data_IF_401597866165
#
_entry.id   IF_401597866165
#
_cell.length_a   1.000
_cell.length_b   1.000
_cell.length_c   1.000
_cell.angle_alpha   90.00
_cell.angle_beta   90.00
_cell.angle_gamma   90.00
#
_symmetry.space_group_name_H-M   'P 1'
#
loop_
_entity.id
_entity.type
_entity.pdbx_description
1 polymer ?
#
# COMPACT_ATOMS: atom_id res chain seq x y z
N UNK A 1 -1.07 29.27 -10.64
CA UNK A 1 -1.26 28.09 -10.16
C UNK A 1 -1.63 26.89 -10.99
N UNK A 2 -0.74 25.86 -10.71
CA UNK A 2 -0.65 24.54 -11.79
C UNK A 2 -1.55 23.82 -10.98
N UNK A 3 -1.92 23.18 -12.11
CA UNK A 3 -3.28 21.93 -11.98
C UNK A 3 -3.13 20.72 -11.87
N UNK A 4 -3.23 19.61 -11.95
CA UNK A 4 -3.01 18.50 -11.92
C UNK A 4 -4.35 17.56 -12.49
N UNK A 5 -4.65 16.77 -13.68
CA UNK A 5 -5.70 16.00 -13.92
C UNK A 5 -5.11 14.65 -13.29
N UNK A 6 -6.22 14.24 -12.64
CA UNK A 6 -5.62 12.87 -11.74
C UNK A 6 -6.73 11.72 -11.71
N UNK A 7 -6.56 10.40 -12.63
CA UNK A 7 -7.14 9.17 -12.59
C UNK A 7 -7.43 8.48 -11.15
N UNK A 8 -8.71 8.29 -10.42
CA UNK A 8 -8.89 8.07 -9.92
C UNK A 8 -9.52 6.51 -9.38
N UNK A 9 -9.02 5.04 -9.19
CA UNK A 9 -9.42 4.36 -8.54
C UNK A 9 -10.94 3.66 -8.76
N UNK A 10 -11.63 4.35 -9.74
CA UNK A 10 -13.01 4.59 -9.63
C UNK A 10 -13.87 4.10 -10.73
N UNK A 11 -15.49 4.09 -10.77
CA UNK A 11 -15.43 3.41 -12.00
C UNK A 11 -16.15 4.76 -12.63
N UNK A 12 -15.24 5.50 -13.36
CA UNK A 12 -15.50 7.27 -13.83
C UNK A 12 -14.77 7.08 -15.23
N UNK A 13 -15.85 7.25 -16.58
CA UNK A 13 -14.91 8.09 -17.40
C UNK A 13 -14.05 8.99 -17.71
N UNK A 14 -14.16 9.71 -16.71
CA UNK A 14 -13.42 11.21 -16.81
C UNK A 14 -12.24 11.14 -15.41
N UNK A 15 -11.16 12.06 -15.29
CA UNK A 15 -10.03 12.32 -14.79
C UNK A 15 -10.89 13.97 -14.21
N UNK A 16 -10.18 13.90 -13.14
CA UNK A 16 -10.45 15.14 -12.12
C UNK A 16 -9.40 16.34 -12.01
N UNK A 17 -9.68 17.05 -11.93
CA UNK A 17 -8.38 18.67 -11.97
C UNK A 17 -8.52 18.91 -10.71
N UNK A 18 -7.35 19.08 -10.13
CA UNK A 18 -7.00 19.14 -8.51
C UNK A 18 -6.23 20.10 -8.63
N UNK A 19 -5.99 21.63 -7.66
CA UNK A 19 -4.91 22.24 -7.60
C UNK A 19 -3.89 21.57 -7.01
N UNK A 20 -2.46 22.49 -7.00
CA UNK A 20 -1.27 21.69 -6.76
C UNK A 20 -0.66 23.37 -5.85
N UNK A 21 -1.17 22.77 -4.71
CA UNK A 21 -0.30 23.23 -3.25
C UNK A 21 1.05 23.82 -3.28
N UNK A 22 1.66 25.33 -3.52
CA UNK A 22 3.07 25.44 -3.65
C UNK A 22 4.06 24.78 -3.18
N UNK A 23 3.97 24.08 -2.10
CA UNK A 23 4.97 23.66 -0.90
C UNK A 23 4.74 21.99 -2.24
N UNK A 24 4.00 21.56 -3.06
CA UNK A 24 3.85 20.53 -3.50
C UNK A 24 4.65 20.80 -5.22
N UNK A 25 4.62 21.76 -5.62
CA UNK A 25 5.40 22.09 -6.85
C UNK A 25 6.26 21.30 -7.28
N UNK A 26 7.20 21.59 -6.38
CA UNK A 26 8.54 21.22 -7.21
C UNK A 26 8.75 19.04 -6.78
N UNK A 27 7.71 19.00 -5.95
CA UNK A 27 7.57 17.49 -5.68
C UNK A 27 6.43 16.41 -7.06
N UNK A 28 6.19 17.35 -7.28
CA UNK A 28 4.83 16.66 -8.00
C UNK A 28 5.23 16.18 -9.98
N UNK A 29 5.03 15.15 -10.35
CA UNK A 29 5.23 15.54 -11.77
C UNK A 29 3.87 14.26 -12.76
N UNK A 30 3.98 13.78 -13.92
CA UNK A 30 2.97 13.11 -14.51
C UNK A 30 3.63 11.85 -14.05
N UNK A 31 2.21 10.65 -13.76
CA UNK A 31 2.88 9.28 -13.31
C UNK A 31 2.91 9.56 -11.93
N UNK A 32 3.31 10.28 -11.33
CA UNK A 32 3.38 10.13 -9.61
C UNK A 32 1.23 10.09 -8.78
N UNK A 33 2.00 9.09 -7.68
CA UNK A 33 0.57 9.03 -7.17
C UNK A 33 0.55 9.96 -6.14
N UNK A 34 -0.58 10.52 -6.29
CA UNK A 34 -1.50 11.55 -4.70
C UNK A 34 -2.67 11.27 -4.60
N UNK A 35 -2.33 11.83 -3.31
CA UNK A 35 -3.19 11.66 -2.30
C UNK A 35 -4.14 12.72 -2.28
N UNK A 36 -5.61 12.41 -2.87
CA UNK A 36 -6.57 13.49 -3.30
C UNK A 36 -8.26 13.12 -2.51
N UNK A 37 -8.88 14.56 -2.05
CA UNK A 37 -10.24 14.71 -2.03
C UNK A 37 -11.35 14.16 -2.79
N UNK A 38 -12.29 12.92 -2.64
CA UNK A 38 -13.20 13.08 -3.46
C UNK A 38 -14.53 12.68 -2.64
N UNK A 39 -15.48 13.52 -3.51
CA UNK A 39 -16.99 13.60 -2.44
C UNK A 39 -16.56 14.50 -1.24
N UNK A 40 -17.97 13.96 -0.13
CA UNK A 40 -17.96 14.70 1.09
C UNK A 40 -16.74 14.70 1.71
N UNK A 41 -15.98 13.86 2.10
CA UNK A 41 -15.11 12.88 3.19
C UNK A 41 -14.05 11.98 2.88
N UNK A 42 -14.06 11.47 1.28
CA UNK A 42 -13.15 10.27 1.11
C UNK A 42 -12.13 10.46 0.57
N UNK A 43 -10.85 9.98 0.91
CA UNK A 43 -9.37 10.18 0.29
C UNK A 43 -9.05 9.01 -0.53
N UNK A 44 -8.23 9.26 -1.52
CA UNK A 44 -8.00 8.25 -2.89
C UNK A 44 -6.74 8.26 -3.25
N UNK A 45 -5.85 7.44 -3.37
CA UNK A 45 -4.57 7.44 -4.38
C UNK A 45 -5.21 7.52 -5.52
N UNK A 46 -4.69 8.85 -6.13
CA UNK A 46 -4.68 9.10 -8.00
C UNK A 46 -3.08 8.52 -8.60
N UNK A 47 -3.48 8.85 -9.69
CA UNK A 47 -1.90 9.13 -11.07
C UNK A 47 -2.35 10.42 -11.19
N UNK A 48 -1.25 11.15 -11.15
CA UNK A 48 -1.29 12.25 -12.20
C UNK A 48 -1.06 12.14 -14.02
N UNK A 49 -1.91 12.24 -14.77
CA UNK A 49 -1.52 11.86 -15.86
C UNK A 49 -1.32 13.20 -16.90
N UNK A 50 -1.79 14.97 -16.32
CA UNK A 50 -1.59 16.24 -16.54
C UNK A 50 -0.81 17.05 -15.83
N UNK A 51 -0.13 17.86 -16.04
CA UNK A 51 0.05 19.13 -15.05
C UNK A 51 -0.29 20.16 -16.25
N UNK A 52 -1.26 21.56 -15.85
CA UNK A 52 -1.42 22.10 -16.74
C UNK A 52 -1.93 23.70 -16.13
N UNK A 53 -2.68 25.04 -16.89
CA UNK A 53 -2.53 26.49 -15.85
C UNK A 53 -4.10 26.48 -16.10
N UNK A 54 -5.04 25.71 -16.44
CA UNK A 54 -6.47 26.21 -16.92
C UNK A 54 -6.85 25.70 -15.66
N UNK A 55 -7.71 26.60 -14.77
CA UNK A 55 -8.90 26.25 -14.38
C UNK A 55 -9.98 25.32 -14.52
N UNK A 56 -10.67 24.37 -14.14
CA UNK A 56 -11.91 23.93 -14.44
C UNK A 56 -13.02 25.39 -14.23
N UNK A 57 -14.15 25.35 -15.44
CA UNK A 57 -15.11 26.53 -15.24
C UNK A 57 -15.99 25.60 -14.39
N UNK A 58 -16.66 24.25 -14.36
CA UNK A 58 -17.81 23.75 -13.89
C UNK A 58 -17.69 23.23 -12.95
N UNK A 59 -16.92 23.59 -11.66
CA UNK A 59 -17.06 22.70 -10.55
C UNK A 59 -15.77 23.72 -9.68
N UNK A 60 -16.47 23.25 -8.33
CA UNK A 60 -15.06 23.53 -7.72
C UNK A 60 -13.82 22.75 -7.73
N UNK A 61 -12.65 23.16 -7.59
CA UNK A 61 -11.38 22.35 -7.55
C UNK A 61 -10.85 21.97 -6.26
N UNK A 62 -10.38 21.01 -5.72
CA UNK A 62 -9.92 20.56 -4.43
C UNK A 62 -8.10 20.84 -4.42
N UNK A 63 -7.84 21.25 -3.45
CA UNK A 63 -6.02 20.66 -3.20
C UNK A 63 -6.10 18.95 -3.34
N UNK A 64 -4.38 19.06 -4.04
CA UNK A 64 -3.60 18.02 -3.66
C UNK A 64 -3.08 18.05 -2.10
N UNK A 65 -3.34 16.77 -1.30
CA UNK A 65 -3.42 16.56 -0.21
C UNK A 65 -1.75 16.08 0.09
N UNK A 66 -1.12 15.41 -1.02
CA UNK A 66 0.05 14.75 -0.55
C UNK A 66 0.52 14.14 -2.24
N UNK A 67 1.71 13.90 -2.10
CA UNK A 67 2.53 13.26 -3.48
C UNK A 67 2.76 12.13 -2.15
N UNK A 68 2.95 10.27 -2.90
CA UNK A 68 3.02 9.61 -2.08
C UNK A 68 4.76 9.13 -2.72
N UNK A 69 5.17 9.77 -3.61
CA UNK A 69 6.19 8.67 -3.95
C UNK A 69 7.45 10.11 -4.56
N UNK A 70 8.34 9.57 -4.00
CA UNK A 70 9.46 10.28 -4.57
C UNK A 70 9.89 10.44 -5.92
N UNK A 71 9.64 9.29 -6.89
CA UNK A 71 9.34 9.63 -8.27
C UNK A 71 8.10 9.12 -8.97
N UNK A 72 8.35 8.76 -10.58
CA UNK A 72 7.44 8.70 -11.08
C UNK A 72 6.99 7.27 -11.00
N UNK A 73 6.06 6.77 -11.01
CA UNK A 73 5.32 4.86 -10.57
C UNK A 73 5.46 4.97 -11.76
N UNK A 74 4.46 5.50 -12.80
CA UNK A 74 3.91 5.29 -14.23
C UNK A 74 4.65 5.82 -15.46
N UNK A 75 5.29 4.77 -16.24
CA UNK A 75 5.65 5.72 -17.48
C UNK A 75 4.46 5.81 -18.66
N UNK A 76 5.01 7.12 -19.57
CA UNK A 76 4.24 7.20 -20.56
C UNK A 76 3.46 6.73 -21.57
N UNK A 77 4.40 5.36 -21.88
CA UNK A 77 4.02 4.29 -22.43
C UNK A 77 2.82 3.28 -22.12
N UNK A 78 2.89 3.10 -20.13
CA UNK A 78 1.68 2.66 -19.43
C UNK A 78 0.85 3.17 -19.14
N UNK A 79 0.66 4.58 -19.28
CA UNK A 79 -0.78 5.61 -19.62
C UNK A 79 -1.21 5.20 -20.64
N UNK A 80 -0.58 5.02 -21.97
CA UNK A 80 -0.99 5.39 -23.27
C UNK A 80 -1.38 3.57 -23.37
N UNK A 81 -0.88 2.59 -22.87
CA UNK A 81 -1.28 1.12 -22.54
C UNK A 81 -2.94 1.09 -21.70
N UNK A 82 -2.51 1.77 -20.60
CA UNK A 82 -4.22 1.99 -20.17
C UNK A 82 -5.34 2.52 -20.76
N UNK A 83 -5.22 3.54 -21.12
CA UNK A 83 -5.67 4.22 -22.42
C UNK A 83 -6.34 3.73 -23.31
N UNK A 84 -5.49 2.78 -24.08
CA UNK A 84 -5.92 1.82 -25.20
C UNK A 84 -6.61 1.05 -24.64
N UNK A 85 -6.27 0.15 -23.45
CA UNK A 85 -7.57 -1.07 -22.92
C UNK A 85 -8.90 -0.28 -22.22
N UNK A 86 -8.48 0.68 -22.36
CA UNK A 86 -10.06 1.50 -21.18
C UNK A 86 -10.97 1.66 -22.79
N UNK A 87 -10.64 2.20 -23.99
CA UNK A 87 -11.22 2.38 -25.15
C UNK A 87 -11.29 1.54 -25.84
N UNK A 88 -10.67 0.33 -25.59
CA UNK A 88 -10.89 -0.90 -26.69
C UNK A 88 -11.76 -2.06 -25.97
N UNK A 89 -11.35 -1.79 -24.70
CA UNK A 89 -13.09 -2.60 -23.53
C UNK A 89 -14.31 -1.87 -22.98
N UNK A 90 -14.28 -0.34 -23.87
CA UNK A 90 -14.95 0.09 -23.11
C UNK A 90 -15.19 0.58 -21.78
N UNK A 91 -14.10 0.82 -21.28
CA UNK A 91 -14.29 0.53 -19.41
C UNK A 91 -13.83 1.67 -19.17
N UNK A 92 -14.00 2.44 -17.75
CA UNK A 92 -13.61 3.36 -17.11
C UNK A 92 -12.08 3.33 -16.84
N UNK A 93 -11.29 3.99 -17.15
CA UNK A 93 -9.68 3.78 -17.43
C UNK A 93 -9.31 4.28 -15.50
N UNK A 94 -10.21 4.33 -14.95
CA UNK A 94 -10.02 4.01 -13.19
C UNK A 94 -9.79 2.91 -12.70
N UNK A 95 -10.78 1.72 -13.40
CA UNK A 95 -11.21 0.48 -13.78
C UNK A 95 -10.03 -0.26 -13.85
N UNK A 96 -9.04 0.09 -15.40
CA UNK A 96 -7.79 -0.37 -15.70
C UNK A 96 -6.66 0.27 -14.60
N UNK A 97 -6.76 1.48 -13.85
CA UNK A 97 -5.88 1.87 -13.27
C UNK A 97 -5.84 0.89 -11.48
N UNK A 98 -7.03 0.62 -11.18
CA UNK A 98 -7.40 -0.41 -9.71
C UNK A 98 -7.03 -1.76 -10.31
N UNK A 99 -7.07 -2.43 -11.33
CA UNK A 99 -6.48 -3.80 -12.07
C UNK A 99 -5.20 -3.66 -11.96
N UNK A 100 -4.84 -2.21 -12.40
CA UNK A 100 -2.97 -2.44 -12.35
C UNK A 100 -2.00 -2.41 -11.57
N UNK A 101 -2.86 -1.31 -10.73
CA UNK A 101 -1.76 -1.38 -9.27
C UNK A 101 -1.88 -2.27 -8.38
N UNK A 102 -0.76 -2.58 -7.74
CA UNK A 102 -0.94 -3.70 -7.01
C UNK A 102 -2.18 -3.04 -5.73
N UNK A 103 -2.96 -3.75 -4.70
CA UNK A 103 -3.95 -3.40 -3.73
C UNK A 103 -2.65 -2.58 -2.46
N UNK A 104 -1.52 -2.98 -2.09
CA UNK A 104 -0.71 -2.53 -1.03
C UNK A 104 -0.69 -0.61 -1.76
N UNK A 105 -0.39 -0.23 -3.16
CA UNK A 105 -0.08 0.79 -3.49
C UNK A 105 -1.05 1.84 -3.39
N UNK A 106 -2.72 1.26 -3.57
CA UNK A 106 -3.60 2.06 -3.59
C UNK A 106 -4.13 2.36 -1.81
N UNK A 107 -3.68 3.23 -1.29
CA UNK A 107 -4.01 4.44 -0.09
C UNK A 107 -5.21 5.14 -0.43
N UNK A 108 -6.18 4.55 0.42
CA UNK A 108 -7.53 4.60 0.23
C UNK A 108 -7.73 5.11 1.40
N UNK A 109 -8.79 6.16 2.01
CA UNK A 109 -8.96 6.38 3.03
C UNK A 109 -10.66 5.15 3.27
N UNK A 110 -10.08 4.63 4.76
CA UNK A 110 -11.68 3.02 5.08
C UNK A 110 -12.18 4.68 6.07
N UNK A 111 -13.26 4.38 6.10
CA UNK A 111 -14.47 4.73 6.59
C UNK A 111 -14.65 4.25 8.39
N UNK A 112 -13.81 4.86 9.10
CA UNK A 112 -14.34 4.74 10.55
C UNK A 112 -15.16 5.74 11.11
N UNK A 113 -15.41 4.94 12.35
CA UNK A 113 -16.69 5.62 13.02
C UNK A 113 -16.38 5.34 14.28
N UNK A 114 -16.41 6.83 15.12
CA UNK A 114 -16.09 6.69 16.20
C UNK A 114 -17.13 7.41 17.16
N UNK A 115 -17.61 6.98 18.58
CA UNK A 115 -18.48 7.83 19.40
C UNK A 115 -18.32 9.40 19.18
N UNK A 116 -19.09 9.95 19.44
CA UNK A 116 -19.20 11.41 20.39
C UNK A 116 -19.65 11.43 21.68
N UNK A 117 -18.02 11.27 22.54
CA UNK A 117 -18.64 11.07 23.99
C UNK A 117 -19.05 11.83 25.00
N UNK A 118 -19.86 13.37 23.95
CA UNK A 118 -20.52 14.09 24.63
C UNK A 118 -22.00 14.07 24.14
N UNK A 119 -22.14 13.00 23.68
CA UNK A 119 -23.94 12.70 23.30
C UNK A 119 -24.00 12.35 24.14
N UNK A 120 -26.08 12.57 24.69
CA UNK A 120 -26.45 12.04 25.99
C UNK A 120 -28.18 11.40 25.21
N UNK A 121 -28.38 10.45 25.13
CA UNK A 121 -29.38 10.25 24.85
C UNK A 121 -30.59 10.63 25.32
N UNK A 122 -31.12 11.73 25.51
CA UNK A 122 -32.02 12.30 26.52
C UNK A 122 -33.23 11.82 26.24
N UNK A 123 -34.09 11.11 24.93
CA UNK A 123 -35.74 11.14 24.33
C UNK A 123 -35.40 9.51 24.63
N UNK A 124 -34.47 8.61 25.14
CA UNK A 124 -34.57 7.70 24.46
C UNK A 124 -35.03 7.17 23.24
N UNK A 125 -34.27 8.07 22.21
CA UNK A 125 -34.50 8.11 20.51
C UNK A 125 -33.53 6.63 20.30
N UNK A 126 -32.65 5.78 20.85
CA UNK A 126 -31.55 5.06 20.79
C UNK A 126 -32.80 3.57 20.65
N UNK A 127 -32.72 2.99 19.38
CA UNK A 127 -33.07 1.33 19.30
C UNK A 127 -31.83 0.48 19.72
N UNK A 128 -32.16 -0.57 20.18
CA UNK A 128 -31.38 -1.48 21.35
C UNK A 128 -29.98 -1.60 20.34
N UNK A 129 -30.61 -2.05 18.99
CA UNK A 129 -29.00 -1.85 17.88
C UNK A 129 -28.36 -0.81 17.98
N UNK A 130 -28.76 0.43 18.15
CA UNK A 130 -27.99 1.47 17.64
C UNK A 130 -27.41 1.87 19.41
N UNK A 131 -27.77 1.29 20.27
CA UNK A 131 -27.20 1.74 21.65
C UNK A 131 -25.78 0.26 21.46
N UNK A 132 -25.83 -0.66 21.33
CA UNK A 132 -25.09 -1.84 21.05
C UNK A 132 -24.14 -1.32 20.21
N UNK A 133 -24.07 -0.75 19.32
CA UNK A 133 -22.82 -0.22 18.89
C UNK A 133 -22.48 1.31 18.89
N UNK A 134 -23.24 1.85 19.44
CA UNK A 134 -22.77 3.38 20.32
C UNK A 134 -21.71 2.84 21.32
N UNK A 135 -21.75 1.42 22.18
CA UNK A 135 -21.27 1.43 23.23
C UNK A 135 -20.25 0.74 23.05
N UNK A 136 -19.88 -0.34 22.30
CA UNK A 136 -18.66 -0.65 21.18
C UNK A 136 -17.95 0.38 20.97
N UNK A 137 -18.53 1.33 20.43
CA UNK A 137 -17.75 2.54 20.16
C UNK A 137 -17.56 3.34 20.47
N UNK A 138 -17.70 3.79 22.08
CA UNK A 138 -17.37 3.89 23.21
C UNK A 138 -15.99 3.40 23.81
N UNK A 139 -16.47 2.16 23.78
CA UNK A 139 -15.19 1.33 24.37
C UNK A 139 -14.09 0.32 23.25
N UNK A 140 -14.28 0.95 21.78
CA UNK A 140 -13.54 1.07 21.17
C UNK A 140 -13.03 2.05 20.18
N UNK A 141 -12.25 3.14 20.73
CA UNK A 141 -11.81 4.24 19.84
C UNK A 141 -12.10 4.46 18.36
N UNK A 142 -12.23 3.72 17.37
CA UNK A 142 -12.45 4.08 16.18
C UNK A 142 -12.34 2.25 15.05
N UNK A 143 -13.85 2.41 14.80
CA UNK A 143 -13.92 0.88 14.03
C UNK A 143 -14.34 1.01 12.56
N UNK A 144 -14.33 0.39 11.65
CA UNK A 144 -14.87 0.04 10.59
C UNK A 144 -16.04 -0.45 10.47
N UNK A 145 -17.33 0.15 9.42
CA UNK A 145 -18.91 -0.95 8.89
C UNK A 145 -18.56 -2.23 9.08
N UNK A 146 -17.49 -2.39 8.74
CA UNK A 146 -17.55 -4.25 8.51
C UNK A 146 -17.03 -4.69 9.95
N UNK A 147 -16.14 -4.25 10.51
CA UNK A 147 -15.51 -4.44 11.94
C UNK A 147 -16.26 -4.54 12.90
N UNK A 148 -17.47 -3.48 12.59
CA UNK A 148 -18.91 -3.22 13.23
C UNK A 148 -19.56 -4.40 13.41
N UNK A 149 -20.42 -4.92 12.27
CA UNK A 149 -20.91 -5.95 11.24
C UNK A 149 -20.20 -7.39 11.76
N UNK A 150 -19.21 -7.66 11.45
CA UNK A 150 -18.72 -8.77 12.38
C UNK A 150 -19.09 -9.30 13.92
N UNK A 151 -18.37 -8.01 14.66
CA UNK A 151 -18.55 -8.09 16.04
C UNK A 151 -20.34 -8.28 16.37
N UNK A 152 -21.17 -8.01 15.50
CA UNK A 152 -22.33 -7.32 16.32
C UNK A 152 -23.44 -8.13 15.52
N UNK A 153 -23.14 -9.22 14.14
CA UNK A 153 -23.84 -9.94 13.36
C UNK A 153 -24.85 -9.81 12.50
N UNK A 154 -24.77 -7.82 12.76
CA UNK A 154 -26.14 -7.67 11.87
C UNK A 154 -25.60 -7.32 10.35
N UNK A 155 -26.86 -7.51 9.21
CA UNK A 155 -26.36 -7.55 8.20
C UNK A 155 -26.48 -6.06 7.78
N UNK A 156 -27.29 -5.07 8.25
CA UNK A 156 -27.28 -3.47 8.67
C UNK A 156 -26.85 -2.68 9.54
N UNK A 157 -25.38 -2.74 9.13
CA UNK A 157 -24.85 -1.66 10.35
C UNK A 157 -24.63 -0.71 9.37
N UNK A 158 -24.36 -0.37 8.17
CA UNK A 158 -24.52 0.86 7.42
C UNK A 158 -25.90 1.73 7.97
N UNK A 159 -27.14 0.66 7.82
CA UNK A 159 -28.23 1.97 8.03
C UNK A 159 -28.10 2.60 9.56
N UNK A 160 -27.73 1.38 10.51
CA UNK A 160 -27.38 1.80 11.64
C UNK A 160 -26.39 2.60 11.99
N UNK A 161 -25.83 3.06 11.64
CA UNK A 161 -24.17 3.91 12.14
C UNK A 161 -24.80 5.38 10.67
N UNK A 162 -25.77 4.96 9.87
CA UNK A 162 -26.20 6.43 9.19
C UNK A 162 -27.61 7.19 10.18
N UNK A 163 -28.14 6.35 10.89
CA UNK A 163 -29.03 6.91 11.82
C UNK A 163 -28.21 7.47 13.18
N UNK A 164 -27.17 6.94 13.31
CA UNK A 164 -26.37 7.51 14.38
C UNK A 164 -25.92 8.60 14.42
N UNK A 165 -25.32 9.13 12.96
CA UNK A 165 -24.76 10.00 12.20
C UNK A 165 -25.68 11.46 12.37
N UNK A 166 -26.83 10.84 12.00
CA UNK A 166 -28.23 11.88 11.65
C UNK A 166 -28.45 12.28 13.79
N UNK A 167 -27.97 11.68 14.52
CA UNK A 167 -28.48 11.83 15.69
C UNK A 167 -27.26 12.71 16.81
N UNK A 168 -26.30 12.89 15.80
CA UNK A 168 -24.77 13.22 16.20
C UNK A 168 -24.46 12.81 17.24
N UNK A 169 -24.47 11.09 17.57
CA UNK A 169 -24.23 10.14 18.47
C UNK A 169 -22.55 9.73 17.66
N UNK A 170 -22.61 9.73 16.68
CA UNK A 170 -21.60 9.50 16.07
C UNK A 170 -20.50 9.86 14.66
N UNK A 171 -19.21 10.36 15.18
CA UNK A 171 -18.62 10.87 13.85
C UNK A 171 -18.13 9.76 13.01
N UNK A 172 -18.44 9.86 11.64
CA UNK A 172 -16.92 9.52 10.58
C UNK A 172 -15.71 9.93 10.53
N UNK A 173 -15.04 9.57 11.41
CA UNK A 173 -13.72 9.24 10.90
C UNK A 173 -12.56 8.66 9.51
N UNK A 174 -12.07 9.28 8.93
CA UNK A 174 -11.73 8.54 7.68
C UNK A 174 -9.95 8.29 8.18
N UNK A 175 -9.45 7.40 8.10
CA UNK A 175 -8.08 6.50 8.25
C UNK A 175 -7.49 6.26 7.26
N UNK A 176 -6.86 6.76 7.06
CA UNK A 176 -5.44 6.70 5.67
C UNK A 176 -4.91 5.40 5.90
N UNK A 177 -5.07 4.29 5.21
CA UNK A 177 -4.76 2.45 5.32
C UNK A 177 -3.75 2.41 4.34
N UNK A 178 -2.74 2.50 4.89
CA UNK A 178 -1.46 1.66 4.15
C UNK A 178 -1.42 0.43 4.46
N UNK A 179 -1.73 -0.50 2.80
CA UNK A 179 -2.20 -1.82 2.60
C UNK A 179 -0.93 -2.51 2.63
N UNK A 180 0.43 -1.39 1.71
CA UNK A 180 1.45 -2.66 2.01
C UNK A 180 2.18 -3.47 3.11
N UNK A 181 1.73 -4.46 2.88
CA UNK A 181 2.85 -5.17 3.75
C UNK A 181 4.00 -5.73 3.15
N UNK A 182 5.13 -5.17 3.74
CA UNK A 182 6.40 -5.45 3.02
C UNK A 182 6.52 -7.18 2.88
N UNK A 183 6.93 -8.24 1.34
CA UNK A 183 7.24 -9.14 2.04
C UNK A 183 8.36 -9.60 2.62
N UNK A 184 8.77 -9.88 3.70
CA UNK A 184 9.97 -10.78 4.12
C UNK A 184 10.20 -11.49 3.67
N UNK A 185 11.60 -12.24 2.91
CA UNK A 185 12.48 -13.32 3.07
C UNK A 185 13.31 -13.66 3.75
N UNK A 186 13.65 -14.57 4.08
CA UNK A 186 14.64 -14.63 4.91
C UNK A 186 16.13 -15.14 4.15
N UNK A 187 17.03 -14.31 3.95
CA UNK A 187 18.22 -14.42 3.67
C UNK A 187 19.39 -14.61 4.22
N UNK A 188 19.91 -15.53 3.75
CA UNK A 188 21.90 -15.90 4.44
C UNK A 188 22.68 -14.84 3.54
N UNK A 189 23.53 -14.55 4.45
CA UNK A 189 24.89 -13.86 4.32
C UNK A 189 26.11 -14.44 4.84
N UNK A 190 27.34 -14.42 4.01
CA UNK A 190 28.41 -14.53 4.99
C UNK A 190 28.77 -13.38 5.79
N UNK A 191 29.69 -13.95 6.84
CA UNK A 191 29.50 -13.06 7.97
C UNK A 191 31.69 -13.05 7.78
N UNK A 192 31.66 -12.75 6.68
CA UNK A 192 33.04 -12.09 5.90
C UNK A 192 32.88 -10.76 5.01
N UNK A 193 33.92 -9.99 4.90
CA UNK A 193 34.08 -8.75 4.08
C UNK A 193 34.89 -9.82 2.53
N UNK A 194 34.41 -8.53 1.49
CA UNK A 194 34.87 -9.17 -0.10
C UNK A 194 36.39 -8.57 0.27
N UNK A 195 37.02 -10.01 0.35
CA UNK A 195 38.49 -9.96 0.31
C UNK A 195 38.97 -10.86 1.30
N UNK A 196 38.41 -11.11 2.42
CA UNK A 196 39.33 -11.84 3.61
C UNK A 196 39.37 -13.33 3.16
N UNK A 197 40.22 -13.37 2.36
CA UNK A 197 40.27 -14.80 2.10
C UNK A 197 40.70 -15.78 3.31
N UNK A 198 41.47 -15.08 4.08
CA UNK A 198 41.33 -15.95 5.35
C UNK A 198 40.23 -16.89 5.97
N UNK A 199 39.19 -15.58 6.59
CA UNK A 199 37.87 -16.15 6.41
C UNK A 199 37.28 -16.70 6.16
N UNK A 200 37.08 -16.87 4.88
CA UNK A 200 36.57 -17.61 3.81
C UNK A 200 37.23 -18.88 3.85
N UNK A 201 38.58 -19.01 3.92
CA UNK A 201 39.34 -20.51 3.92
C UNK A 201 39.13 -21.08 5.14
N UNK A 202 38.88 -20.37 6.63
CA UNK A 202 38.63 -20.62 7.90
C UNK A 202 37.42 -21.47 8.00
N UNK A 203 36.28 -20.92 6.91
CA UNK A 203 34.91 -21.24 6.67
C UNK A 203 35.10 -22.58 6.20
N UNK A 204 35.37 -22.95 4.92
CA UNK A 204 36.18 -24.35 3.88
C UNK A 204 36.72 -25.49 5.38
N UNK A 205 37.39 -24.88 5.70
CA UNK A 205 37.93 -25.95 6.84
C UNK A 205 37.27 -26.22 8.21
N UNK A 206 36.28 -25.60 8.49
CA UNK A 206 35.32 -26.06 9.10
C UNK A 206 34.11 -27.35 8.97
N UNK A 207 33.76 -27.10 7.55
CA UNK A 207 33.03 -27.91 6.50
C UNK A 207 33.55 -28.67 5.80
N UNK A 208 34.58 -28.79 5.69
CA UNK A 208 35.76 -29.75 5.01
C UNK A 208 34.73 -31.52 4.98
N UNK A 209 34.49 -32.04 5.81
CA UNK A 209 34.16 -33.63 6.06
C UNK A 209 32.38 -33.05 5.62
N UNK A 210 31.84 -32.40 5.71
CA UNK A 210 30.73 -32.11 5.41
C UNK A 210 30.66 -31.37 3.61
N UNK A 211 30.55 -33.03 2.91
CA UNK A 211 30.09 -32.68 1.44
C UNK A 211 28.94 -31.65 1.08
N UNK A 212 27.80 -31.96 1.70
CA UNK A 212 26.46 -31.08 1.40
C UNK A 212 26.46 -29.86 2.53
N UNK A 213 27.61 -29.42 3.62
CA UNK A 213 27.94 -28.28 3.62
C UNK A 213 28.60 -27.73 2.72
N UNK A 214 29.93 -27.95 2.37
CA UNK A 214 30.51 -27.66 1.27
C UNK A 214 30.03 -27.40 -0.45
N UNK A 215 29.15 -28.05 -0.51
CA UNK A 215 28.38 -27.56 -2.09
C UNK A 215 27.59 -26.74 -1.43
N UNK A 216 26.83 -26.54 -0.07
CA UNK A 216 25.76 -25.16 0.54
C UNK A 216 26.61 -24.11 0.35
N UNK A 217 28.02 -23.89 0.67
CA UNK A 217 29.12 -22.63 0.65
C UNK A 217 29.58 -22.37 -0.42
N UNK A 218 29.74 -23.63 -1.03
CA UNK A 218 29.87 -23.26 -2.67
C UNK A 218 28.81 -22.57 -3.69
N UNK A 219 27.63 -23.12 -3.56
CA UNK A 219 26.24 -22.67 -4.17
C UNK A 219 25.95 -21.13 -4.06
N UNK A 220 26.53 -20.76 -2.43
CA UNK A 220 26.32 -19.29 -2.11
C UNK A 220 27.81 -18.11 -2.73
N UNK A 221 28.51 -19.04 -2.59
CA UNK A 221 29.84 -17.54 -3.28
C UNK A 221 29.27 -17.99 -4.90
N UNK A 222 29.03 -18.52 -5.63
CA UNK A 222 28.05 -18.74 -6.78
C UNK A 222 27.43 -17.43 -7.08
N UNK A 223 26.15 -17.95 -6.27
CA UNK A 223 24.76 -17.07 -6.21
C UNK A 223 24.85 -15.78 -5.53
N UNK A 224 25.71 -15.36 -4.59
CA UNK A 224 26.07 -13.78 -4.43
C UNK A 224 26.75 -13.30 -4.74
N UNK A 225 27.79 -13.71 -6.32
CA UNK A 225 28.59 -13.27 -6.81
C UNK A 225 29.86 -12.94 -6.05
N UNK A 226 30.02 -13.24 -5.14
CA UNK A 226 31.50 -13.11 -4.13
C UNK A 226 32.75 -13.53 -5.05
N UNK A 227 33.05 -14.44 -6.46
CA UNK A 227 33.55 -14.73 -6.86
C UNK A 227 33.68 -13.44 -8.17
N UNK A 228 33.32 -12.41 -8.38
CA UNK A 228 33.12 -11.63 -9.76
C UNK A 228 33.83 -10.77 -9.41
N UNK A 229 34.79 -10.00 -9.80
CA UNK A 229 35.90 -8.97 -9.30
C UNK A 229 35.04 -7.64 -9.28
N UNK A 230 34.15 -6.92 -9.97
CA UNK A 230 33.64 -6.35 -9.95
C UNK A 230 31.73 -6.00 -9.05
N UNK A 231 31.78 -7.04 -8.69
CA UNK A 231 30.22 -7.35 -7.82
C UNK A 231 30.06 -7.09 -6.53
N UNK A 232 29.40 -5.97 -5.88
CA UNK A 232 29.22 -6.30 -4.11
C UNK A 232 28.59 -7.57 -3.72
N UNK A 233 28.92 -8.92 -3.10
CA UNK A 233 28.27 -9.66 -2.65
C UNK A 233 26.80 -9.75 -2.58
N UNK A 234 25.99 -10.16 -2.86
CA UNK A 234 24.13 -9.69 -2.61
C UNK A 234 24.20 -10.93 -1.34
N UNK A 235 22.95 -10.83 -0.89
CA UNK A 235 22.26 -11.62 0.43
C UNK A 235 21.40 -12.74 -0.77
N UNK A 236 21.46 -14.19 -0.40
CA UNK A 236 21.25 -15.00 -1.18
C UNK A 236 19.78 -15.48 -0.18
N UNK A 237 18.64 -15.56 -0.81
CA UNK A 237 17.53 -16.33 -0.41
C UNK A 237 17.77 -18.10 0.17
N UNK A 238 16.81 -18.34 1.06
CA UNK A 238 17.62 -20.03 1.78
C UNK A 238 16.38 -20.85 0.88
N UNK A 239 15.55 -20.00 0.02
CA UNK A 239 14.88 -20.71 -0.80
C UNK A 239 15.74 -21.08 -2.21
N UNK A 240 16.51 -20.24 -2.38
CA UNK A 240 17.12 -20.42 -3.94
C UNK A 240 18.75 -21.14 -3.37
N UNK A 241 18.95 -20.82 -2.10
CA UNK A 241 20.35 -21.90 -1.96
C UNK A 241 19.97 -23.29 -1.39
N UNK A 242 18.80 -23.60 -0.91
CA UNK A 242 18.56 -25.35 -0.81
C UNK A 242 18.48 -25.46 -2.39
N UNK A 243 17.74 -24.75 -3.65
CA UNK A 243 17.68 -25.37 -4.89
C UNK A 243 18.87 -26.06 -5.73
N UNK A 244 19.58 -24.24 -5.55
CA UNK A 244 21.14 -24.40 -6.07
C UNK A 244 22.62 -25.39 -5.33
N UNK A 245 21.55 -26.20 -4.25
CA UNK A 245 23.22 -26.57 -3.61
C UNK A 245 22.21 -28.36 -3.42
N UNK A 246 21.31 -28.38 -3.93
CA UNK A 246 20.11 -29.33 -3.42
C UNK A 246 20.42 -29.87 -2.17
N UNK A 247 20.44 -29.22 -1.25
CA UNK A 247 20.40 -29.74 0.30
C UNK A 247 19.19 -29.42 0.88
N UNK A 248 18.91 -29.93 2.04
CA UNK A 248 17.87 -29.84 3.05
C UNK A 248 17.72 -28.58 4.26
N UNK A 249 17.21 -27.51 4.53
CA UNK A 249 17.16 -26.12 5.55
C UNK A 249 18.24 -26.65 7.02
N UNK A 250 18.15 -27.82 7.53
CA UNK A 250 18.77 -28.22 8.38
C UNK A 250 19.95 -28.26 8.18
N UNK A 251 20.26 -28.67 6.74
CA UNK A 251 21.99 -28.43 6.60
C UNK A 251 22.77 -26.93 6.85
N UNK A 252 22.09 -26.56 6.35
CA UNK A 252 22.26 -24.74 5.95
C UNK A 252 21.82 -24.17 7.79
N UNK A 253 20.96 -24.47 8.26
CA UNK A 253 21.08 -24.17 9.39
C UNK A 253 22.18 -24.31 10.33
N UNK A 254 22.70 -25.84 10.15
CA UNK A 254 24.11 -26.33 11.12
C UNK A 254 25.34 -25.87 10.20
N UNK A 255 25.73 -25.26 9.37
CA UNK A 255 26.75 -24.20 9.18
C UNK A 255 27.43 -23.23 9.91
#
# INVERSE_FOLDING_TARGET
>A
MTYAEVILPLPLYSTFTYSIPDNLQSAIGVGFRVLVPFGRKKFYTGIVTMLHNQRPGNYEVKDIVAVLDNDSILRHPQMKFWQWISDYYLCPVGEVYKAAVPAGMKVESETRVSANPDFIDTDGSMTERETVVYDMLLAKERLTPAEIAKATGYKSVETVVARLIDKEAVFVTEKIVDNYRPKTEVCVALRAEKGDNKTVEDFFSKVKQAKKQEAALLAYLDLSGWMKRNATPKEVTKDALIKRAEVSLPIINAM
#
